data_IF_751847091815
#
_entry.id   IF_751847091815
#
_cell.length_a   1.000
_cell.length_b   1.000
_cell.length_c   1.000
_cell.angle_alpha   90.00
_cell.angle_beta   90.00
_cell.angle_gamma   90.00
#
_symmetry.space_group_name_H-M   'P 1'
#
loop_
_entity.id
_entity.type
_entity.pdbx_description
1 polymer ?
#
# COMPACT_ATOMS: atom_id res chain seq x y z
N UNK A 1 -28.40 42.35 -11.28
CA UNK A 1 -29.85 43.47 -11.61
C UNK A 1 -31.05 43.72 -10.16
N UNK A 2 -31.03 44.89 -9.97
CA UNK A 2 -31.83 45.20 -8.66
C UNK A 2 -33.18 45.46 -8.51
N UNK A 3 -34.04 45.17 -7.39
CA UNK A 3 -34.76 46.24 -7.35
C UNK A 3 -35.87 45.14 -6.07
N UNK A 4 -36.69 46.16 -5.87
CA UNK A 4 -36.61 46.55 -4.39
C UNK A 4 -37.52 45.86 -2.94
N UNK A 5 -37.19 46.05 -1.56
CA UNK A 5 -38.66 45.53 -0.49
C UNK A 5 -38.55 46.97 -0.39
N UNK A 6 -39.90 47.20 -0.51
CA UNK A 6 -40.87 48.48 0.26
C UNK A 6 -41.59 47.38 1.34
N UNK A 7 -41.33 48.53 2.70
CA UNK A 7 -41.70 48.66 3.57
C UNK A 7 -43.13 48.90 3.69
N UNK A 8 -44.48 48.50 4.07
CA UNK A 8 -45.78 48.99 4.46
C UNK A 8 -45.86 48.77 5.66
N UNK A 9 -45.76 49.70 6.40
CA UNK A 9 -46.48 49.72 8.02
C UNK A 9 -48.08 50.05 7.78
N UNK A 10 -48.55 48.76 8.69
CA UNK A 10 -49.79 49.07 9.24
C UNK A 10 -49.73 48.61 10.81
N UNK A 11 -50.25 49.81 11.59
CA UNK A 11 -50.37 49.54 12.77
C UNK A 11 -52.04 48.99 12.67
N UNK A 12 -52.14 48.39 14.07
CA UNK A 12 -53.73 48.25 14.22
C UNK A 12 -54.06 46.60 15.13
N UNK A 13 -54.30 46.81 16.34
CA UNK A 13 -55.30 45.91 17.48
C UNK A 13 -55.55 44.43 17.24
N UNK A 14 -55.30 43.86 17.73
CA UNK A 14 -55.97 42.69 18.96
C UNK A 14 -56.84 41.84 18.21
N UNK A 15 -56.57 40.41 18.15
CA UNK A 15 -57.44 39.23 19.04
C UNK A 15 -58.51 38.51 17.86
N UNK A 16 -57.52 37.32 17.89
CA UNK A 16 -58.76 36.31 18.25
C UNK A 16 -57.68 34.98 17.64
N UNK A 17 -57.77 34.61 18.58
CA UNK A 17 -56.69 32.65 18.38
C UNK A 17 -57.54 31.81 16.94
N UNK A 18 -57.34 31.83 16.17
CA UNK A 18 -57.33 31.10 15.10
C UNK A 18 -55.96 30.17 14.80
N UNK A 19 -55.76 29.03 15.29
CA UNK A 19 -55.29 27.61 15.46
C UNK A 19 -55.25 27.37 13.92
N UNK A 20 -54.56 28.05 12.80
CA UNK A 20 -54.45 27.97 11.27
C UNK A 20 -53.28 26.83 11.68
N UNK A 21 -53.47 25.16 10.74
CA UNK A 21 -53.27 24.68 10.58
C UNK A 21 -52.22 24.91 9.28
N UNK A 22 -51.25 25.02 9.65
CA UNK A 22 -50.31 25.46 8.46
C UNK A 22 -49.75 24.21 7.68
N UNK A 23 -50.65 23.77 7.18
CA UNK A 23 -50.28 22.51 6.10
C UNK A 23 -48.64 23.21 5.71
N UNK A 24 -47.52 22.74 5.92
CA UNK A 24 -46.66 22.57 5.24
C UNK A 24 -46.99 21.78 4.00
N UNK A 25 -46.84 22.19 2.93
CA UNK A 25 -47.10 21.72 1.38
C UNK A 25 -45.32 21.22 1.53
N UNK A 26 -45.21 20.29 1.93
CA UNK A 26 -43.88 19.53 1.38
C UNK A 26 -43.62 19.64 0.24
N UNK A 27 -42.84 20.44 -0.50
CA UNK A 27 -42.31 20.43 -2.04
C UNK A 27 -41.82 18.59 -2.12
N UNK A 28 -42.18 17.58 -2.09
CA UNK A 28 -41.85 16.66 -2.60
C UNK A 28 -41.21 16.34 -4.40
N UNK A 29 -39.59 15.68 -4.35
CA UNK A 29 -39.37 15.35 -5.39
C UNK A 29 -39.06 14.51 -5.83
N UNK A 30 -39.37 13.48 -6.92
CA UNK A 30 -39.42 12.04 -7.26
C UNK A 30 -37.61 11.47 -6.98
N UNK A 31 -37.34 10.76 -7.13
CA UNK A 31 -36.05 9.65 -6.48
C UNK A 31 -35.50 10.02 -8.27
N UNK A 32 -34.00 9.92 -7.82
CA UNK A 32 -33.64 10.17 -8.75
C UNK A 32 -32.74 8.76 -9.86
N UNK A 33 -33.31 7.74 -9.02
CA UNK A 33 -32.46 6.44 -9.53
C UNK A 33 -34.11 5.48 -8.37
N UNK A 34 -33.75 3.86 -9.27
CA UNK A 34 -34.39 3.23 -8.38
C UNK A 34 -34.13 3.45 -7.24
N UNK A 35 -35.03 3.08 -5.83
CA UNK A 35 -35.18 2.83 -4.49
C UNK A 35 -35.00 1.74 -3.96
N UNK A 36 -34.51 1.79 -2.78
CA UNK A 36 -34.17 0.42 -2.31
C UNK A 36 -35.18 -0.42 -2.00
N UNK A 37 -35.36 -2.00 -2.39
CA UNK A 37 -36.37 -2.80 -1.86
C UNK A 37 -37.84 -2.61 -2.97
N UNK A 38 -37.76 -1.57 -3.29
CA UNK A 38 -38.74 -1.43 -4.73
C UNK A 38 -39.08 -2.73 -5.88
N UNK A 39 -38.60 -3.81 -5.47
CA UNK A 39 -38.51 -4.67 -6.41
C UNK A 39 -39.34 -6.31 -5.07
N UNK A 40 -39.45 -5.58 -3.98
CA UNK A 40 -40.35 -6.88 -2.92
C UNK A 40 -41.86 -6.33 -3.42
N UNK A 41 -42.05 -7.37 -4.25
CA UNK A 41 -43.42 -7.84 -3.85
C UNK A 41 -44.26 -7.36 -2.29
N UNK A 42 -44.67 -6.37 -1.98
CA UNK A 42 -45.44 -6.78 -0.77
C UNK A 42 -47.04 -7.26 -0.71
N UNK A 43 -47.63 -7.51 -1.76
CA UNK A 43 -48.89 -8.31 -1.89
C UNK A 43 -48.96 -9.51 -1.37
N UNK A 44 -48.11 -10.08 -1.38
CA UNK A 44 -47.83 -11.58 -0.33
C UNK A 44 -46.79 -11.47 0.47
N UNK A 45 -46.60 -10.66 1.58
CA UNK A 45 -45.74 -10.64 2.37
C UNK A 45 -45.51 -11.49 3.38
N UNK A 46 -46.39 -12.87 3.75
CA UNK A 46 -46.01 -13.45 4.46
C UNK A 46 -45.79 -14.89 3.77
N UNK A 47 -45.63 -14.95 2.34
CA UNK A 47 -45.14 -15.78 1.79
C UNK A 47 -43.95 -15.67 1.01
N UNK A 48 -43.29 -14.50 1.65
CA UNK A 48 -41.97 -14.29 1.29
C UNK A 48 -40.91 -14.92 1.90
N UNK A 49 -39.76 -15.42 1.05
CA UNK A 49 -38.47 -16.38 1.98
C UNK A 49 -37.92 -14.91 2.86
N UNK A 50 -37.98 -15.34 4.44
CA UNK A 50 -37.17 -14.15 5.68
C UNK A 50 -35.86 -14.78 5.60
N UNK A 51 -34.76 -13.72 6.03
CA UNK A 51 -33.25 -14.36 6.10
C UNK A 51 -33.50 -14.95 7.55
N UNK A 52 -33.92 -15.17 8.48
CA UNK A 52 -34.19 -15.70 9.68
C UNK A 52 -32.57 -16.42 10.08
N UNK A 53 -31.59 -15.73 10.08
CA UNK A 53 -30.13 -15.17 10.17
C UNK A 53 -29.73 -14.34 10.15
N UNK A 54 -29.19 -13.32 11.05
CA UNK A 54 -28.61 -12.03 11.17
C UNK A 54 -27.29 -12.37 10.15
N UNK A 55 -26.63 -13.05 9.52
CA UNK A 55 -25.26 -13.60 9.01
C UNK A 55 -25.81 -13.50 7.53
N UNK A 56 -27.09 -14.34 7.21
CA UNK A 56 -27.47 -13.78 6.09
C UNK A 56 -28.07 -12.52 5.46
N UNK A 57 -28.47 -11.81 6.59
CA UNK A 57 -29.09 -10.61 5.88
C UNK A 57 -27.85 -9.78 6.11
N UNK A 58 -26.66 -9.75 6.75
CA UNK A 58 -25.80 -9.01 6.75
C UNK A 58 -25.02 -8.94 5.71
N UNK A 59 -24.68 -10.17 5.16
CA UNK A 59 -24.07 -10.81 3.50
C UNK A 59 -24.58 -9.85 2.94
N UNK A 60 -26.07 -9.88 2.21
CA UNK A 60 -26.32 -8.71 2.07
C UNK A 60 -26.34 -7.29 1.71
N UNK A 61 -26.55 -7.03 2.49
CA UNK A 61 -26.20 -5.56 3.37
C UNK A 61 -25.03 -5.06 2.87
N UNK A 62 -23.75 -5.98 3.12
CA UNK A 62 -22.54 -5.84 2.65
C UNK A 62 -22.42 -6.02 1.19
N UNK A 63 -22.96 -6.71 0.19
CA UNK A 63 -22.69 -6.33 -1.19
C UNK A 63 -23.85 -4.83 -1.60
N UNK A 64 -25.25 -4.83 -1.35
CA UNK A 64 -25.72 -3.72 -1.32
C UNK A 64 -24.77 -2.68 -1.16
N UNK A 65 -24.25 -2.10 0.25
CA UNK A 65 -23.13 -1.40 0.63
C UNK A 65 -21.89 -1.12 -0.29
N UNK A 66 -21.46 -2.17 -1.11
CA UNK A 66 -20.59 -2.22 -2.14
C UNK A 66 -20.95 -1.64 -3.13
N UNK A 67 -22.30 -1.71 -3.96
CA UNK A 67 -23.27 -1.15 -4.94
C UNK A 67 -22.95 0.67 -5.16
N UNK A 68 -22.52 0.45 -6.50
CA UNK A 68 -22.90 1.92 -6.44
C UNK A 68 -24.20 2.82 -6.80
N UNK A 69 -24.32 4.13 -5.83
CA UNK A 69 -25.54 4.67 -5.34
C UNK A 69 -25.60 6.09 -5.85
N UNK A 70 -26.61 6.65 -6.36
CA UNK A 70 -26.77 7.91 -7.06
C UNK A 70 -26.98 8.54 -5.80
N UNK A 71 -27.34 8.24 -4.07
CA UNK A 71 -27.37 9.17 -3.48
C UNK A 71 -25.86 9.23 -2.55
N UNK A 72 -25.64 10.21 -2.15
CA UNK A 72 -24.13 10.45 -1.02
C UNK A 72 -24.13 9.33 -0.75
N UNK A 73 -22.51 8.77 -0.43
CA UNK A 73 -22.35 7.55 0.18
C UNK A 73 -21.15 7.71 0.79
N UNK A 74 -20.35 7.08 2.10
CA UNK A 74 -19.53 7.09 2.74
C UNK A 74 -18.41 6.87 1.79
N UNK A 75 -18.41 5.80 0.54
CA UNK A 75 -17.11 5.73 -0.19
C UNK A 75 -16.94 6.98 -1.05
N UNK A 76 -18.06 8.02 -1.70
CA UNK A 76 -18.05 9.13 -2.38
C UNK A 76 -17.03 10.15 -1.36
N UNK A 77 -16.62 9.96 0.02
CA UNK A 77 -16.21 11.08 0.69
C UNK A 77 -15.28 10.98 1.32
N UNK A 78 -14.85 9.19 1.55
CA UNK A 78 -13.28 8.48 2.36
C UNK A 78 -12.92 7.48 1.30
N UNK A 79 -13.74 7.14 0.50
CA UNK A 79 -12.88 6.20 -0.58
C UNK A 79 -12.03 6.88 -1.54
N UNK A 80 -10.35 5.62 -1.36
CA UNK A 80 -9.43 6.27 -2.53
C UNK A 80 -10.47 6.14 -3.44
N UNK A 81 -9.88 7.62 -4.34
CA UNK A 81 -10.22 7.66 -5.83
C UNK A 81 -9.41 7.06 -6.83
N UNK A 82 -9.87 6.10 -7.72
CA UNK A 82 -9.25 5.46 -8.59
C UNK A 82 -9.57 6.00 -10.15
N UNK A 83 -8.76 6.41 -10.75
CA UNK A 83 -8.55 6.67 -12.05
C UNK A 83 -9.97 5.72 -12.83
N UNK A 84 -10.68 6.39 -13.68
CA UNK A 84 -11.28 5.50 -14.56
C UNK A 84 -10.63 4.21 -15.32
N UNK A 85 -9.07 4.93 -16.19
CA UNK A 85 -8.49 4.40 -17.08
C UNK A 85 -7.71 2.65 -16.10
N UNK A 86 -7.85 2.27 -17.13
CA UNK A 86 -7.54 0.65 -16.19
C UNK A 86 -6.01 0.52 -16.67
N UNK A 87 -5.48 0.05 -15.34
CA UNK A 87 -4.14 0.12 -14.90
C UNK A 87 -3.24 -1.08 -15.80
N UNK A 88 -2.77 -0.38 -16.65
CA UNK A 88 -1.51 -0.90 -17.50
C UNK A 88 -0.99 -2.27 -16.71
N UNK A 89 -0.97 -3.38 -17.57
CA UNK A 89 -0.25 -4.16 -17.27
C UNK A 89 1.12 -4.16 -18.13
N UNK A 90 2.49 -4.19 -17.16
CA UNK A 90 3.64 -4.32 -18.02
C UNK A 90 4.49 -5.37 -17.71
N UNK A 91 3.85 -6.83 -17.45
CA UNK A 91 4.53 -8.06 -16.56
C UNK A 91 4.82 -8.90 -17.77
N UNK A 92 5.73 -10.11 -17.53
CA UNK A 92 5.77 -11.12 -18.19
C UNK A 92 4.32 -11.93 -18.72
N UNK A 93 3.84 -12.99 -19.73
CA UNK A 93 2.52 -13.12 -20.10
C UNK A 93 2.65 -14.53 -19.22
N UNK A 94 1.11 -14.86 -18.95
CA UNK A 94 0.42 -15.46 -18.12
C UNK A 94 0.98 -16.87 -18.87
N UNK A 95 1.72 -17.84 -17.78
CA UNK A 95 1.62 -19.36 -18.70
C UNK A 95 0.36 -20.02 -19.01
N UNK A 96 0.57 -20.92 -20.13
CA UNK A 96 -0.28 -21.79 -20.73
C UNK A 96 -0.36 -22.60 -20.03
N UNK A 97 -1.55 -22.93 -19.11
CA UNK A 97 -1.84 -24.03 -18.55
C UNK A 97 -3.22 -25.16 -19.23
N UNK A 98 -3.34 -26.30 -19.49
CA UNK A 98 -4.47 -27.18 -19.57
C UNK A 98 -5.14 -27.29 -18.32
N UNK A 99 -6.22 -26.29 -18.33
CA UNK A 99 -7.52 -26.78 -17.35
C UNK A 99 -7.64 -27.67 -16.96
N UNK A 100 -8.41 -28.42 -18.27
CA UNK A 100 -8.78 -30.15 -18.22
C UNK A 100 -7.94 -31.10 -17.57
N UNK A 101 -7.00 -30.73 -18.07
CA UNK A 101 -5.87 -31.88 -17.34
C UNK A 101 -5.34 -31.51 -16.08
N UNK A 102 -5.24 -30.29 -15.87
CA UNK A 102 -5.06 -29.70 -13.99
C UNK A 102 -6.48 -30.47 -13.74
N UNK A 103 -7.69 -30.06 -13.53
CA UNK A 103 -8.87 -30.34 -13.04
C UNK A 103 -8.86 -31.73 -12.76
N UNK A 104 -8.37 -33.08 -13.59
CA UNK A 104 -8.70 -33.92 -13.66
C UNK A 104 -7.41 -34.96 -12.82
N UNK A 105 -6.23 -34.21 -12.90
CA UNK A 105 -5.34 -34.77 -11.88
C UNK A 105 -5.70 -34.28 -9.82
N UNK A 106 -6.44 -32.63 -10.21
CA UNK A 106 -6.70 -32.20 -9.07
C UNK A 106 -7.83 -33.32 -8.09
N UNK A 107 -8.87 -33.88 -9.00
CA UNK A 107 -9.95 -34.67 -8.51
C UNK A 107 -9.43 -36.18 -8.22
N UNK A 108 -8.39 -36.36 -8.52
CA UNK A 108 -7.84 -38.09 -8.39
C UNK A 108 -6.97 -37.51 -7.13
N UNK A 109 -6.23 -37.01 -6.54
CA UNK A 109 -5.28 -36.45 -5.59
C UNK A 109 -6.79 -36.11 -4.57
N UNK A 110 -7.44 -35.49 -4.69
CA UNK A 110 -8.86 -35.33 -4.00
C UNK A 110 -9.31 -36.76 -3.48
N UNK A 111 -9.79 -37.43 -4.61
CA UNK A 111 -10.36 -38.63 -4.30
C UNK A 111 -9.46 -39.67 -3.35
N UNK A 112 -8.18 -39.93 -3.88
CA UNK A 112 -7.36 -41.03 -3.16
C UNK A 112 -7.46 -40.83 -1.29
N UNK A 113 -7.24 -39.11 -1.30
CA UNK A 113 -6.95 -38.52 -0.10
C UNK A 113 -8.35 -39.02 0.93
N UNK A 114 -9.61 -38.71 0.08
CA UNK A 114 -10.69 -39.55 1.04
C UNK A 114 -11.37 -40.73 1.23
N UNK A 115 -10.68 -41.40 0.22
CA UNK A 115 -10.73 -42.64 0.11
C UNK A 115 -9.50 -43.12 1.64
N UNK A 116 -8.92 -42.71 2.01
CA UNK A 116 -8.08 -43.25 3.04
C UNK A 116 -8.92 -42.80 4.10
N UNK A 117 -9.16 -44.40 5.73
CA UNK A 117 -9.65 -43.87 6.82
C UNK A 117 -9.27 -43.35 7.20
N UNK A 118 -7.09 -43.07 7.35
CA UNK A 118 -6.82 -42.73 8.50
C UNK A 118 -6.72 -41.09 8.21
N UNK A 119 -7.11 -40.47 6.91
CA UNK A 119 -7.15 -39.09 7.10
C UNK A 119 -8.19 -39.05 7.65
N UNK A 120 -9.37 -39.00 7.25
CA UNK A 120 -11.02 -38.73 8.11
C UNK A 120 -10.64 -39.06 9.45
N UNK A 121 -10.52 -40.24 9.69
CA UNK A 121 -10.32 -39.99 11.60
C UNK A 121 -9.39 -39.32 11.85
N UNK A 122 -8.04 -38.90 11.25
CA UNK A 122 -7.82 -37.63 11.67
C UNK A 122 -8.71 -36.23 11.77
N UNK A 123 -9.12 -36.31 10.78
CA UNK A 123 -9.79 -35.19 10.76
C UNK A 123 -11.64 -35.12 11.30
N UNK A 124 -11.64 -36.15 11.72
CA UNK A 124 -12.90 -36.13 12.50
C UNK A 124 -12.34 -35.88 14.34
N UNK A 125 -11.43 -36.09 14.79
CA UNK A 125 -10.84 -36.18 15.98
C UNK A 125 -10.06 -34.48 15.96
N UNK A 126 -10.20 -33.77 14.98
CA UNK A 126 -9.52 -32.58 14.87
C UNK A 126 -7.23 -32.83 14.95
N UNK A 127 -6.84 -33.63 14.78
CA UNK A 127 -5.20 -34.10 14.99
C UNK A 127 -4.88 -33.82 13.58
N UNK A 128 -5.54 -33.62 12.71
CA UNK A 128 -4.71 -33.46 11.37
C UNK A 128 -4.23 -32.42 11.04
N UNK A 129 -3.39 -32.50 10.35
CA UNK A 129 -1.99 -31.12 10.15
C UNK A 129 -1.69 -31.03 8.99
N UNK A 130 -1.36 -29.99 8.59
CA UNK A 130 -1.20 -29.69 7.03
C UNK A 130 0.58 -29.39 7.15
N UNK A 131 1.60 -29.81 5.94
CA UNK A 131 2.88 -29.62 6.10
C UNK A 131 2.69 -28.24 5.14
N UNK A 132 3.39 -27.00 5.76
CA UNK A 132 3.18 -25.98 5.69
C UNK A 132 4.61 -25.34 4.66
N UNK A 133 5.42 -25.84 4.46
CA UNK A 133 6.52 -25.79 3.44
C UNK A 133 5.78 -26.79 2.09
N UNK A 134 5.15 -27.52 1.82
CA UNK A 134 4.11 -27.80 0.94
C UNK A 134 3.41 -27.21 0.24
N UNK A 135 2.76 -26.10 1.20
CA UNK A 135 1.71 -25.83 1.28
C UNK A 135 2.79 -24.44 0.49
N UNK A 136 3.62 -23.67 0.98
CA UNK A 136 4.24 -22.41 0.81
C UNK A 136 4.78 -22.76 -0.75
N UNK A 137 5.27 -24.18 -1.39
CA UNK A 137 5.98 -24.09 -2.33
C UNK A 137 4.86 -24.24 -3.52
N UNK A 138 3.56 -25.03 -3.46
CA UNK A 138 2.53 -25.16 -4.13
C UNK A 138 1.82 -23.16 -4.40
N UNK A 139 1.53 -22.95 -3.59
CA UNK A 139 1.49 -21.60 -3.28
C UNK A 139 2.27 -20.54 -4.24
N UNK A 140 3.47 -20.40 -3.90
CA UNK A 140 4.72 -19.68 -4.56
C UNK A 140 4.38 -20.26 -6.22
N UNK A 141 4.11 -21.29 -6.85
CA UNK A 141 3.74 -21.51 -8.12
C UNK A 141 2.34 -21.45 -8.99
N UNK A 142 1.31 -21.27 -7.60
CA UNK A 142 0.07 -21.06 -8.38
C UNK A 142 -0.65 -19.44 -8.06
N UNK A 143 -0.85 -19.29 -7.14
CA UNK A 143 -1.95 -18.24 -6.97
C UNK A 143 -0.52 -16.97 -5.64
N UNK A 144 0.67 -17.51 -5.51
CA UNK A 144 1.84 -15.96 -4.86
C UNK A 144 1.96 -15.05 -5.39
N UNK A 145 2.10 -15.51 -7.01
CA UNK A 145 2.10 -13.62 -7.63
C UNK A 145 1.28 -13.14 -7.55
N UNK A 146 -0.17 -13.50 -7.91
CA UNK A 146 -1.38 -12.66 -7.59
C UNK A 146 -1.11 -11.99 -5.90
N UNK A 147 -1.42 -12.67 -4.81
CA UNK A 147 -1.08 -12.45 -3.43
C UNK A 147 0.30 -11.50 -3.51
N UNK A 148 1.12 -11.53 -4.33
CA UNK A 148 2.19 -10.83 -3.94
C UNK A 148 2.09 -9.33 -4.83
N UNK A 149 1.30 -9.31 -6.11
CA UNK A 149 0.73 -8.29 -6.42
C UNK A 149 0.03 -7.31 -5.85
N UNK A 150 -1.07 -7.84 -5.02
CA UNK A 150 -2.11 -7.42 -4.26
C UNK A 150 -1.41 -6.19 -2.79
N UNK A 151 -0.47 -7.48 -2.75
CA UNK A 151 0.84 -6.53 -1.38
C UNK A 151 1.38 -5.59 -1.88
N UNK A 152 1.80 -5.48 -3.04
CA UNK A 152 2.99 -4.33 -3.68
C UNK A 152 1.72 -3.67 -4.17
N UNK A 153 1.03 -3.55 -4.21
CA UNK A 153 -0.30 -2.37 -4.19
C UNK A 153 -0.90 -2.25 -3.19
N UNK A 154 -0.91 -2.75 -1.96
CA UNK A 154 -1.34 -2.33 -0.91
C UNK A 154 -0.33 -1.67 -0.05
N UNK A 155 0.96 -2.08 -0.70
CA UNK A 155 2.20 -1.28 -0.39
C UNK A 155 2.91 0.22 -1.06
N UNK A 156 1.98 0.69 -1.97
CA UNK A 156 2.03 1.56 -2.84
C UNK A 156 2.96 1.36 -3.62
N UNK A 157 3.77 0.50 -4.00
CA UNK A 157 4.81 0.25 -4.82
C UNK A 157 4.87 0.33 -6.68
N UNK A 158 3.53 -0.01 -6.89
CA UNK A 158 3.60 0.41 -8.29
C UNK A 158 2.65 1.60 -9.10
N UNK A 159 2.60 2.23 -7.64
CA UNK A 159 2.12 3.72 -7.42
C UNK A 159 3.51 4.89 -7.69
N UNK A 160 4.40 3.88 -6.96
CA UNK A 160 5.90 5.44 -6.82
C UNK A 160 6.60 4.62 -7.63
N UNK A 161 6.90 3.73 -8.10
CA UNK A 161 7.46 2.84 -9.16
C UNK A 161 7.55 3.23 -10.51
N UNK A 162 6.14 2.81 -10.66
CA UNK A 162 5.52 2.77 -12.41
C UNK A 162 4.13 3.68 -12.30
N UNK A 163 4.10 4.87 -11.90
CA UNK A 163 2.75 5.69 -11.64
C UNK A 163 1.68 5.15 -12.14
N UNK A 164 1.40 3.89 -11.28
CA UNK A 164 0.27 3.12 -11.69
C UNK A 164 -0.07 1.44 -12.10
N UNK A 165 1.05 1.95 -13.29
CA UNK A 165 0.85 0.97 -13.99
C UNK A 165 1.69 -0.69 -12.94
N UNK A 166 1.04 -1.80 -13.47
CA UNK A 166 0.87 -3.24 -12.70
C UNK A 166 2.28 -4.45 -13.06
N UNK A 167 2.71 -5.30 -12.47
CA UNK A 167 3.08 -6.38 -13.11
C UNK A 167 2.48 -7.28 -12.31
N UNK A 168 2.54 -9.05 -12.67
CA UNK A 168 2.63 -9.81 -11.63
C UNK A 168 3.99 -10.44 -11.71
N UNK A 169 4.22 -10.60 -10.77
CA UNK A 169 5.78 -11.23 -10.32
C UNK A 169 5.44 -12.76 -9.93
N UNK A 170 6.23 -13.34 -11.59
CA UNK A 170 5.32 -14.30 -12.25
C UNK A 170 7.11 -15.18 -11.91
N UNK A 171 8.09 -14.72 -11.77
CA UNK A 171 9.43 -15.35 -11.40
C UNK A 171 9.48 -15.34 -9.81
N UNK A 172 9.48 -16.42 -9.05
CA UNK A 172 9.95 -16.15 -7.62
C UNK A 172 11.52 -15.82 -7.56
N UNK A 173 11.55 -14.30 -6.57
CA UNK A 173 12.53 -13.84 -6.23
C UNK A 173 13.24 -14.03 -4.74
N UNK A 174 14.37 -14.97 -4.53
CA UNK A 174 14.42 -15.44 -3.16
C UNK A 174 15.91 -14.37 -3.28
N UNK A 175 15.71 -13.76 -1.67
CA UNK A 175 16.74 -13.01 -1.43
C UNK A 175 16.79 -13.20 0.11
N UNK A 176 18.14 -12.78 0.42
CA UNK A 176 18.82 -13.85 2.24
C UNK A 176 19.91 -13.00 2.60
N UNK A 177 19.48 -12.42 3.33
CA UNK A 177 21.06 -11.52 3.98
C UNK A 177 21.85 -12.56 5.10
N UNK A 178 22.75 -12.28 5.06
CA UNK A 178 23.69 -13.09 5.76
C UNK A 178 24.15 -12.22 7.01
N UNK A 179 23.28 -13.18 7.97
CA UNK A 179 23.51 -12.58 9.46
C UNK A 179 24.69 -13.54 10.49
N UNK A 180 25.93 -12.83 10.62
CA UNK A 180 26.99 -13.77 11.19
C UNK A 180 27.07 -15.11 10.38
N UNK A 181 27.34 -16.18 11.07
CA UNK A 181 28.04 -17.09 9.88
C UNK A 181 27.18 -18.63 9.69
N UNK A 182 25.98 -18.17 11.09
CA UNK A 182 24.79 -19.83 10.93
C UNK A 182 23.47 -19.10 10.06
N UNK A 183 23.62 -18.10 10.72
CA UNK A 183 21.71 -17.59 10.51
C UNK A 183 21.65 -16.26 9.17
N UNK A 184 20.60 -16.51 8.78
CA UNK A 184 19.71 -15.59 7.02
C UNK A 184 18.51 -15.05 7.96
N UNK A 185 18.60 -13.94 7.33
CA UNK A 185 17.68 -13.33 7.09
C UNK A 185 16.65 -13.19 6.15
N UNK A 186 15.44 -14.02 5.88
CA UNK A 186 14.89 -13.96 4.19
C UNK A 186 14.28 -12.46 4.14
N UNK A 187 14.51 -12.32 2.91
CA UNK A 187 13.25 -11.04 2.70
C UNK A 187 12.08 -11.84 1.75
N UNK A 188 11.17 -10.99 2.36
CA UNK A 188 9.69 -11.71 1.70
C UNK A 188 9.06 -10.41 1.08
N UNK A 189 7.52 -9.88 1.78
CA UNK A 189 7.24 -8.81 0.98
C UNK A 189 6.43 -8.01 2.20
N UNK A 190 7.45 -7.17 2.39
CA UNK A 190 7.20 -6.59 3.73
C UNK A 190 7.62 -6.56 4.99
N UNK A 191 8.29 -7.76 5.93
CA UNK A 191 8.95 -8.29 6.94
C UNK A 191 9.65 -6.97 7.31
N UNK A 192 10.31 -6.45 8.33
CA UNK A 192 11.35 -5.67 9.32
C UNK A 192 12.33 -6.69 8.73
N UNK A 193 13.41 -5.93 8.29
CA UNK A 193 14.98 -6.34 8.40
C UNK A 193 15.50 -5.03 8.79
N UNK A 194 16.59 -5.03 9.91
CA UNK A 194 17.26 -4.12 10.29
C UNK A 194 18.50 -3.77 9.48
N UNK A 195 19.03 -2.26 9.42
CA UNK A 195 19.79 -1.58 9.08
C UNK A 195 21.31 -2.75 9.04
N UNK A 196 21.78 -3.16 10.33
CA UNK A 196 22.74 -3.85 10.91
C UNK A 196 22.57 -5.15 10.07
N UNK A 197 21.84 -5.95 10.04
CA UNK A 197 21.57 -7.31 9.12
C UNK A 197 21.83 -6.92 7.50
N UNK A 198 20.92 -6.12 7.47
CA UNK A 198 21.66 -5.74 5.54
C UNK A 198 22.50 -4.77 5.55
N UNK A 199 23.86 -4.71 6.14
CA UNK A 199 25.03 -4.12 5.97
C UNK A 199 25.80 -4.67 5.11
N UNK A 200 25.52 -6.04 4.75
CA UNK A 200 26.51 -6.44 3.28
C UNK A 200 25.14 -6.84 2.37
N UNK A 201 25.29 -6.93 0.85
CA UNK A 201 25.16 -7.76 0.37
C UNK A 201 24.23 -9.30 0.47
N UNK A 202 23.02 -8.82 -0.29
CA UNK A 202 22.04 -10.35 0.18
C UNK A 202 22.57 -11.34 -0.90
N UNK A 203 22.75 -12.49 -0.49
CA UNK A 203 22.41 -13.62 -1.77
C UNK A 203 20.88 -13.61 -2.22
N UNK A 204 21.46 -13.35 -3.44
CA UNK A 204 19.67 -13.62 -4.60
C UNK A 204 19.83 -14.74 -5.32
N UNK A 205 18.70 -15.49 -5.38
CA UNK A 205 18.46 -16.51 -6.08
C UNK A 205 16.46 -16.66 -6.85
N UNK A 206 16.82 -16.47 -7.90
CA UNK A 206 15.54 -16.69 -8.89
C UNK A 206 16.12 -17.78 -9.84
N UNK A 207 14.63 -18.65 -9.81
CA UNK A 207 14.52 -19.92 -11.37
C UNK A 207 14.65 -18.85 -13.17
N UNK A 208 15.66 -19.29 -13.66
CA UNK A 208 15.95 -18.80 -14.63
C UNK A 208 16.14 -19.98 -16.13
N UNK A 209 15.92 -19.31 -17.05
CA UNK A 209 16.31 -20.48 -18.43
C UNK A 209 17.29 -20.20 -18.61
N UNK A 210 18.00 -21.37 -19.44
CA UNK A 210 19.73 -20.80 -20.13
C UNK A 210 19.41 -20.17 -21.03
N UNK A 211 20.82 -19.22 -20.97
CA UNK A 211 20.91 -17.86 -21.48
C UNK A 211 20.11 -17.15 -22.12
N UNK A 212 19.34 -16.82 -20.24
CA UNK A 212 18.78 -15.59 -20.11
C UNK A 212 19.61 -14.76 -19.60
N UNK A 213 18.94 -13.29 -19.51
CA UNK A 213 19.71 -12.18 -19.17
C UNK A 213 18.84 -11.30 -18.06
N UNK A 214 19.33 -11.02 -16.57
CA UNK A 214 18.80 -10.21 -16.10
C UNK A 214 19.20 -9.26 -15.57
N UNK A 215 18.35 -8.18 -14.50
CA UNK A 215 18.71 -7.42 -14.16
C UNK A 215 18.17 -7.23 -12.74
N UNK A 216 19.21 -6.60 -11.25
CA UNK A 216 18.42 -6.92 -10.13
C UNK A 216 19.09 -5.09 -9.69
N UNK A 217 17.65 -4.29 -8.99
CA UNK A 217 17.65 -3.55 -8.92
C UNK A 217 16.97 -3.48 -7.22
N UNK A 218 17.65 -2.51 -6.49
CA UNK A 218 17.36 -2.64 -5.08
C UNK A 218 17.44 -0.92 -4.99
N UNK A 219 16.13 -0.65 -5.01
CA UNK A 219 15.69 1.05 -4.53
C UNK A 219 14.92 1.09 -2.62
N UNK A 220 15.05 2.32 -2.67
CA UNK A 220 14.46 2.74 -1.70
C UNK A 220 13.48 3.64 -1.90
N UNK A 221 12.22 3.79 -1.59
CA UNK A 221 11.30 4.81 -2.16
C UNK A 221 11.06 5.66 -1.07
N UNK A 222 11.30 5.79 0.15
CA UNK A 222 10.89 6.69 1.44
C UNK A 222 12.27 7.10 1.75
N UNK A 223 13.19 6.79 1.29
CA UNK A 223 14.80 7.13 1.82
C UNK A 223 15.10 8.98 1.74
N UNK A 224 14.56 9.06 0.49
CA UNK A 224 15.13 10.65 -0.50
C UNK A 224 15.35 11.69 0.97
N UNK A 225 16.43 12.54 0.96
CA UNK A 225 16.20 13.14 2.19
C UNK A 225 16.00 15.17 1.69
N UNK A 226 16.07 14.91 0.28
CA UNK A 226 15.24 16.42 -0.18
C UNK A 226 14.29 16.52 -1.07
N UNK A 227 14.29 15.84 -1.79
CA UNK A 227 13.38 15.49 -2.91
C UNK A 227 11.71 14.33 -2.15
N UNK A 228 10.99 14.46 -2.33
CA UNK A 228 10.19 13.45 -1.81
C UNK A 228 9.51 12.72 -2.89
N UNK A 229 9.69 12.45 -4.40
CA UNK A 229 9.34 11.94 -5.14
C UNK A 229 10.71 11.44 -5.70
N UNK A 230 11.66 11.15 -5.48
CA UNK A 230 13.09 10.79 -5.87
C UNK A 230 13.68 9.24 -4.87
N UNK A 231 13.98 8.65 -4.92
CA UNK A 231 14.39 7.77 -4.55
C UNK A 231 16.22 7.10 -4.67
N UNK A 232 16.72 6.40 -3.47
CA UNK A 232 18.27 6.33 -3.53
C UNK A 232 18.06 4.70 -4.37
N UNK A 233 19.04 4.60 -5.23
CA UNK A 233 19.72 3.41 -5.73
C UNK A 233 20.46 2.55 -4.56
N UNK A 234 20.17 1.55 -3.84
CA UNK A 234 21.31 1.00 -3.18
C UNK A 234 21.99 -0.06 -3.74
N UNK A 235 21.44 -0.67 -4.75
CA UNK A 235 22.39 -1.23 -5.92
C UNK A 235 21.84 -2.11 -7.10
N UNK A 236 22.63 -1.93 -7.90
CA UNK A 236 21.99 -2.39 -9.16
C UNK A 236 22.91 -3.10 -10.01
N UNK A 237 22.89 -4.36 -10.61
CA UNK A 237 23.69 -5.48 -11.59
C UNK A 237 22.77 -5.60 -12.34
N UNK A 238 23.43 -5.65 -13.87
CA UNK A 238 22.90 -5.34 -15.10
C UNK A 238 23.57 -6.38 -15.66
N UNK A 239 23.07 -7.22 -16.67
CA UNK A 239 23.31 -7.97 -17.47
C UNK A 239 23.90 -9.57 -16.93
N UNK A 240 23.24 -9.49 -15.84
CA UNK A 240 23.48 -11.23 -15.06
C UNK A 240 23.19 -12.45 -16.25
N UNK A 241 24.04 -13.42 -15.98
CA UNK A 241 23.96 -14.35 -17.06
C UNK A 241 23.08 -15.91 -16.04
N UNK A 242 22.01 -16.02 -16.79
CA UNK A 242 20.90 -16.69 -15.75
C UNK A 242 20.88 -16.02 -14.03
N UNK A 243 20.92 -17.39 -13.30
CA UNK A 243 21.28 -16.81 -11.77
C UNK A 243 22.59 -16.59 -11.42
N UNK A 244 23.13 -16.34 -12.31
CA UNK A 244 24.91 -16.20 -11.49
C UNK A 244 25.04 -14.56 -11.23
N UNK A 245 24.44 -14.18 -10.24
CA UNK A 245 24.42 -12.96 -9.99
C UNK A 245 26.04 -11.70 -9.91
N UNK A 246 26.61 -12.87 -9.32
CA UNK A 246 28.36 -12.21 -9.03
C UNK A 246 28.86 -12.06 -10.67
N UNK A 247 28.13 -12.82 -11.89
CA UNK A 247 28.92 -12.80 -12.65
C UNK A 247 28.43 -11.28 -13.69
N UNK A 248 27.13 -10.59 -12.95
CA UNK A 248 26.83 -9.48 -13.26
C UNK A 248 27.81 -8.45 -13.41
N UNK A 249 27.19 -7.60 -14.54
CA UNK A 249 28.07 -6.36 -14.54
C UNK A 249 27.60 -5.33 -13.44
N UNK A 250 28.09 -5.08 -11.98
CA UNK A 250 28.04 -4.08 -11.05
C UNK A 250 27.49 -2.65 -11.01
N UNK A 251 26.86 -1.96 -11.63
CA UNK A 251 26.60 -0.79 -12.21
C UNK A 251 26.35 0.56 -10.97
N UNK A 252 25.80 -0.45 -9.85
CA UNK A 252 25.83 0.41 -9.17
C UNK A 252 26.22 -0.05 -7.74
N UNK A 253 27.46 -0.12 -6.74
CA UNK A 253 28.11 -0.78 -5.38
C UNK A 253 26.69 -1.37 -4.37
N UNK A 254 26.27 -2.21 -3.66
CA UNK A 254 26.30 -2.09 -2.62
C UNK A 254 26.00 -1.34 -1.70
N UNK A 255 24.92 -0.42 -1.16
CA UNK A 255 24.92 0.74 -0.57
C UNK A 255 23.98 0.50 0.80
N UNK A 256 24.44 0.08 2.11
CA UNK A 256 23.54 -0.56 3.31
C UNK A 256 22.59 0.24 3.47
N UNK A 257 21.08 0.28 3.57
CA UNK A 257 20.45 0.98 4.07
C UNK A 257 20.52 1.82 5.22
N UNK A 258 19.84 3.33 5.06
CA UNK A 258 20.16 4.25 5.85
C UNK A 258 18.90 5.14 6.03
N UNK A 259 17.71 4.66 6.98
CA UNK A 259 16.48 4.91 7.09
C UNK A 259 17.29 6.13 8.38
N UNK A 260 16.86 7.56 8.22
CA UNK A 260 16.99 8.52 8.98
C UNK A 260 16.37 8.23 10.46
N UNK A 261 16.75 8.79 11.52
CA UNK A 261 16.54 8.74 12.44
C UNK A 261 14.77 9.60 12.91
N UNK A 262 13.76 8.96 13.36
CA UNK A 262 12.52 9.55 13.30
C UNK A 262 11.83 9.71 12.39
N UNK A 263 11.80 9.36 11.13
CA UNK A 263 11.20 9.14 9.93
C UNK A 263 10.30 7.70 9.57
N UNK A 264 11.05 7.04 10.49
CA UNK A 264 9.57 5.87 10.40
C UNK A 264 10.27 4.41 9.44
N UNK A 265 9.53 3.69 9.10
CA UNK A 265 9.96 2.82 8.22
C UNK A 265 10.19 3.18 6.79
N UNK A 266 10.78 2.65 6.67
CA UNK A 266 11.60 2.80 5.06
C UNK A 266 11.05 1.62 4.21
N UNK A 267 10.10 1.71 3.20
CA UNK A 267 10.01 0.41 1.83
C UNK A 267 11.46 0.09 0.77
N UNK A 268 11.98 -0.73 1.02
CA UNK A 268 13.29 -1.27 0.26
C UNK A 268 13.23 -2.13 -0.93
N UNK A 269 12.45 -2.15 -2.46
CA UNK A 269 12.21 -3.00 -2.83
C UNK A 269 13.20 -3.54 -3.73
N UNK A 270 12.98 -4.92 -3.92
CA UNK A 270 14.07 -5.51 -4.89
C UNK A 270 13.29 -5.74 -6.54
N UNK A 271 14.07 -5.47 -7.12
CA UNK A 271 13.38 -5.43 -8.57
C UNK A 271 13.94 -6.11 -9.82
N UNK A 272 13.16 -7.33 -10.23
CA UNK A 272 14.07 -8.25 -11.31
C UNK A 272 13.64 -7.78 -12.43
N UNK A 273 14.18 -7.61 -13.48
CA UNK A 273 13.88 -7.38 -14.77
C UNK A 273 14.52 -8.63 -15.69
N UNK A 274 13.77 -9.00 -16.50
CA UNK A 274 14.28 -10.53 -17.16
C UNK A 274 14.60 -9.54 -18.58
N UNK A 275 15.72 -9.14 -19.19
CA UNK A 275 16.23 -8.31 -20.59
C UNK A 275 16.36 -9.66 -21.44
N UNK A 276 15.52 -8.88 -22.80
CA UNK A 276 15.72 -10.42 -23.89
C UNK A 276 17.12 -9.95 -25.03
N UNK A 277 17.67 -8.85 -24.64
CA UNK A 277 19.12 -8.99 -25.35
C UNK A 277 19.92 -7.90 -23.87
N UNK A 278 21.65 -7.92 -24.16
CA UNK A 278 22.29 -7.55 -23.91
C UNK A 278 22.09 -5.96 -23.93
N UNK A 279 22.16 -4.98 -22.68
CA UNK A 279 21.78 -3.48 -23.11
C UNK A 279 23.13 -2.93 -22.54
N UNK A 280 23.48 -1.70 -22.82
CA UNK A 280 24.45 -1.10 -22.68
C UNK A 280 24.13 0.47 -20.94
N UNK A 281 24.08 -0.09 -20.07
CA UNK A 281 24.37 0.94 -18.83
C UNK A 281 25.15 2.01 -18.77
N UNK A 282 26.20 2.36 -20.01
CA UNK A 282 27.22 3.09 -19.55
C UNK A 282 26.43 4.62 -19.14
N UNK A 283 25.33 4.90 -19.24
CA UNK A 283 24.61 6.23 -18.81
C UNK A 283 24.21 6.11 -16.96
N UNK A 284 24.10 5.17 -16.71
CA UNK A 284 23.31 5.01 -15.68
C UNK A 284 24.85 3.75 -14.95
N UNK A 285 25.99 4.16 -15.25
CA UNK A 285 26.74 3.59 -13.99
C UNK A 285 27.66 4.30 -13.56
N UNK A 286 27.72 4.27 -11.83
CA UNK A 286 28.34 4.92 -10.90
C UNK A 286 29.37 4.61 -10.32
N UNK A 287 30.25 5.22 -10.27
CA UNK A 287 31.38 5.23 -9.74
C UNK A 287 31.60 4.32 -8.63
N UNK A 288 32.75 3.48 -8.52
CA UNK A 288 32.59 2.62 -7.44
C UNK A 288 34.10 2.74 -6.35
N UNK A 289 33.87 2.95 -5.14
CA UNK A 289 32.44 3.05 -4.25
C UNK A 289 31.99 4.47 -4.87
N UNK A 290 30.50 4.47 -4.41
CA UNK A 290 29.52 5.26 -5.28
C UNK A 290 28.99 6.37 -3.29
N UNK A 291 29.55 7.14 -3.00
CA UNK A 291 28.98 7.81 -1.98
C UNK A 291 28.23 9.01 -1.87
N UNK A 292 28.14 9.32 -3.17
CA UNK A 292 27.81 10.55 -3.05
C UNK A 292 26.20 10.24 -3.60
N UNK A 293 24.79 11.13 -3.07
CA UNK A 293 23.78 10.50 -2.61
C UNK A 293 23.44 11.49 -4.06
N UNK A 294 24.01 12.89 -4.63
CA UNK A 294 23.56 13.14 -5.74
C UNK A 294 23.32 12.12 -6.68
N UNK A 295 24.50 11.28 -6.74
CA UNK A 295 24.73 10.25 -7.97
C UNK A 295 23.68 9.36 -7.77
N UNK A 296 23.67 8.81 -6.02
CA UNK A 296 22.64 7.58 -5.93
C UNK A 296 21.15 8.32 -6.10
N UNK A 297 20.87 9.57 -5.98
CA UNK A 297 19.32 9.76 -6.62
C UNK A 297 18.65 9.05 -7.96
N UNK A 298 17.89 8.61 -7.74
CA UNK A 298 17.51 7.62 -9.47
C UNK A 298 15.49 7.53 -9.09
N UNK A 299 15.38 7.12 -10.41
CA UNK A 299 13.53 7.30 -10.42
C UNK A 299 13.87 5.80 -11.23
N UNK A 300 12.84 4.94 -10.55
CA UNK A 300 12.95 3.90 -11.06
C UNK A 300 12.11 4.21 -12.41
N UNK A 301 10.95 4.58 -12.26
CA UNK A 301 10.02 5.17 -13.73
C UNK A 301 10.67 5.44 -14.84
N UNK A 302 11.43 6.45 -14.75
CA UNK A 302 12.49 6.96 -16.01
C UNK A 302 13.51 5.77 -16.41
N UNK A 303 13.85 5.40 -15.53
CA UNK A 303 15.08 3.95 -16.42
C UNK A 303 14.20 3.33 -16.64
N UNK A 304 13.39 2.77 -16.45
CA UNK A 304 12.10 1.70 -17.18
C UNK A 304 11.65 2.03 -17.99
N UNK A 305 11.74 3.50 -18.26
CA UNK A 305 10.58 3.84 -19.66
C UNK A 305 11.66 3.88 -20.66
N UNK A 306 13.08 4.02 -20.58
CA UNK A 306 14.09 4.23 -20.91
C UNK A 306 14.69 2.99 -21.77
N UNK A 307 14.40 1.45 -21.41
CA UNK A 307 14.79 0.52 -21.12
C UNK A 307 13.78 -0.55 -21.75
N UNK A 308 12.42 -0.11 -21.85
CA UNK A 308 11.27 -0.61 -21.77
C UNK A 308 11.25 -1.75 -23.11
N UNK A 309 11.51 -1.77 -23.84
CA UNK A 309 11.69 -2.19 -24.97
C UNK A 309 12.66 -3.52 -24.95
N UNK A 310 13.09 -3.46 -24.36
CA UNK A 310 14.25 -4.42 -24.37
C UNK A 310 14.40 -5.34 -22.57
N UNK A 311 14.00 -4.53 -22.12
CA UNK A 311 13.75 -5.07 -20.45
C UNK A 311 11.45 -5.32 -19.65
N UNK A 312 12.01 -6.24 -19.53
CA UNK A 312 10.34 -6.51 -18.40
C UNK A 312 10.36 -7.08 -16.87
N UNK A 313 9.81 -6.13 -16.19
CA UNK A 313 9.62 -6.77 -14.76
C UNK A 313 9.14 -7.75 -14.59
N UNK A 314 9.57 -9.06 -13.83
CA UNK A 314 9.57 -10.38 -13.68
C UNK A 314 9.50 -10.83 -12.39
N UNK A 315 10.72 -10.16 -11.47
CA UNK A 315 10.30 -10.67 -9.50
C UNK A 315 10.29 -9.44 -9.13
N UNK A 316 9.71 -9.36 -8.25
CA UNK A 316 9.41 -8.39 -7.00
C UNK A 316 9.60 -9.01 -5.34
N UNK A 317 10.45 -8.63 -4.53
CA UNK A 317 10.99 -8.38 -3.36
C UNK A 317 11.13 -7.59 -2.51
N UNK A 318 10.08 -7.12 -1.39
CA UNK A 318 10.64 -5.83 -0.43
C UNK A 318 10.79 -6.32 0.88
N UNK A 319 11.28 -5.17 1.38
CA UNK A 319 10.68 -5.56 3.27
C UNK A 319 11.12 -3.75 3.57
N UNK A 320 11.05 -3.62 4.87
CA UNK A 320 10.61 -2.97 5.75
C UNK A 320 11.67 -2.28 6.62
N UNK A 321 12.88 -1.58 6.96
CA UNK A 321 13.85 -1.17 7.48
C UNK A 321 13.59 0.17 8.22
N UNK A 322 14.10 -0.09 9.97
CA UNK A 322 13.95 0.93 10.13
C UNK A 322 15.16 1.66 10.66
N UNK A 323 15.44 3.16 11.47
CA UNK A 323 16.59 3.40 11.97
C UNK A 323 17.10 2.45 13.62
N UNK A 324 18.69 2.15 13.21
CA UNK A 324 19.06 1.59 13.84
C UNK A 324 20.38 1.85 14.47
N UNK A 325 21.66 2.15 15.70
CA UNK A 325 22.31 2.71 15.64
C UNK A 325 23.84 2.25 14.56
N UNK A 326 23.82 1.02 13.59
CA UNK A 326 24.34 1.01 12.49
C UNK A 326 24.28 2.11 11.19
N UNK A 327 23.49 2.76 11.52
CA UNK A 327 23.17 4.08 10.37
C UNK A 327 24.13 5.21 10.66
N UNK A 328 24.12 5.39 12.00
CA UNK A 328 24.62 6.43 12.75
C UNK A 328 26.28 6.35 12.29
N UNK A 329 27.14 5.06 12.25
CA UNK A 329 28.75 4.65 11.67
C UNK A 329 28.02 4.86 10.15
N UNK A 330 27.06 4.88 9.06
CA UNK A 330 27.09 4.65 7.90
C UNK A 330 27.34 6.16 7.30
N UNK A 331 26.30 6.89 8.01
CA UNK A 331 26.35 8.37 8.00
C UNK A 331 27.59 9.25 7.89
N UNK A 332 28.32 8.66 9.16
CA UNK A 332 29.50 9.23 9.53
C UNK A 332 30.72 8.71 8.98
N UNK A 333 30.83 7.26 8.41
CA UNK A 333 31.90 6.77 7.96
C UNK A 333 32.10 6.20 6.51
N UNK A 334 30.55 6.44 6.07
CA UNK A 334 30.64 6.18 4.31
C UNK A 334 30.11 6.77 3.62
N UNK A 335 29.00 8.46 4.09
CA UNK A 335 28.66 9.36 3.49
C UNK A 335 29.45 10.75 4.07
N UNK A 336 30.02 10.25 5.07
CA UNK A 336 31.07 11.26 5.37
C UNK A 336 30.20 13.03 5.81
N UNK A 337 28.88 12.41 6.67
CA UNK A 337 27.38 13.84 6.57
C UNK A 337 27.26 13.45 8.33
N UNK A 338 26.60 14.63 8.87
CA UNK A 338 26.00 14.50 9.97
C UNK A 338 24.75 13.43 9.46
N UNK A 339 24.27 12.84 10.51
CA UNK A 339 23.12 12.12 10.66
C UNK A 339 22.09 12.99 10.83
N UNK A 340 21.25 12.96 9.90
CA UNK A 340 19.72 14.29 9.80
C UNK A 340 18.71 13.06 11.12
N UNK A 341 18.34 13.94 12.12
CA UNK A 341 17.24 13.92 13.40
C UNK A 341 15.84 14.20 12.72
N UNK A 342 15.27 13.37 12.64
CA UNK A 342 13.82 14.28 12.59
C UNK A 342 12.56 14.24 13.69
N UNK A 343 11.75 14.49 13.75
CA UNK A 343 10.63 14.37 14.66
C UNK A 343 9.50 14.45 14.30
N UNK A 344 8.50 13.84 15.03
CA UNK A 344 6.81 13.78 14.68
C UNK A 344 6.22 15.07 15.22
N UNK A 345 5.80 16.39 14.23
CA UNK A 345 5.63 17.37 15.10
C UNK A 345 3.77 17.60 15.35
N UNK A 346 3.13 16.84 15.78
CA UNK A 346 1.12 17.03 15.71
C UNK A 346 1.03 18.88 15.11
N UNK A 347 -0.22 19.51 14.37
CA UNK A 347 -0.80 20.26 14.49
C UNK A 347 -1.23 21.26 15.62
N UNK A 348 -0.64 22.33 16.16
CA UNK A 348 -0.87 22.66 17.25
C UNK A 348 -2.62 22.55 17.87
N UNK A 349 -3.21 22.27 18.63
CA UNK A 349 -4.36 22.60 18.90
C UNK A 349 -5.09 23.65 18.50
N UNK A 350 -6.48 23.37 17.93
CA UNK A 350 -7.26 24.63 17.85
C UNK A 350 -7.57 25.67 18.91
N UNK A 351 -7.69 26.61 19.29
CA UNK A 351 -8.11 27.20 20.56
C UNK A 351 -8.95 28.63 19.35
N UNK A 352 -10.27 29.11 19.45
CA UNK A 352 -11.20 29.90 19.08
C UNK A 352 -10.53 31.46 19.11
N UNK A 353 -10.99 32.22 18.53
CA UNK A 353 -10.48 33.76 19.01
C UNK A 353 -10.76 34.26 20.07
N UNK A 354 -10.01 34.41 21.22
CA UNK A 354 -9.79 34.86 22.78
C UNK A 354 -11.11 35.91 22.43
N UNK A 355 -12.06 35.93 23.65
CA UNK A 355 -12.85 36.87 23.74
C UNK A 355 -12.35 37.85 25.29
N UNK A 356 -12.70 39.30 25.31
CA UNK A 356 -12.55 39.78 26.37
C UNK A 356 -13.62 39.07 27.44
N UNK A 357 -14.93 38.83 27.17
CA UNK A 357 -15.43 38.55 28.21
C UNK A 357 -16.01 37.16 27.85
N UNK A 358 -15.55 35.98 28.40
CA UNK A 358 -15.67 34.72 28.23
C UNK A 358 -16.50 34.35 28.73
N UNK A 359 -17.66 34.71 28.82
CA UNK A 359 -19.00 34.05 29.25
C UNK A 359 -19.57 32.63 29.61
N UNK A 360 -19.42 31.96 30.43
CA UNK A 360 -19.83 30.59 31.01
C UNK A 360 -18.73 29.88 30.47
N UNK A 361 -17.26 30.54 30.41
CA UNK A 361 -16.11 29.38 30.72
C UNK A 361 -15.53 29.51 31.80
N UNK A 362 -15.06 28.15 32.14
CA UNK A 362 -14.13 28.28 33.32
C UNK A 362 -12.91 29.34 33.32
N UNK A 363 -12.46 29.36 34.77
CA UNK A 363 -11.33 30.16 34.59
C UNK A 363 -9.99 29.95 34.10
N UNK A 364 -9.50 28.25 33.90
CA UNK A 364 -8.70 27.80 32.88
C UNK A 364 -8.72 28.24 31.05
N UNK A 365 -9.91 28.69 31.31
CA UNK A 365 -10.02 29.20 29.85
C UNK A 365 -8.60 30.58 29.34
N UNK A 366 -8.25 31.25 30.47
CA UNK A 366 -7.14 31.75 30.20
C UNK A 366 -6.11 31.48 30.36
N UNK A 367 -5.73 29.79 30.77
CA UNK A 367 -4.60 29.46 30.52
C UNK A 367 -4.44 28.91 29.30
N UNK A 368 -5.67 28.86 28.01
CA UNK A 368 -5.20 28.25 26.81
C UNK A 368 -4.82 29.33 25.76
N UNK A 369 -4.73 30.56 26.23
CA UNK A 369 -3.64 31.41 25.24
C UNK A 369 -2.72 32.42 26.69
N UNK A 370 -2.24 31.33 27.44
CA UNK A 370 -1.07 31.95 28.12
C UNK A 370 0.48 31.05 27.64
N UNK A 371 1.13 32.23 27.24
CA UNK A 371 2.21 31.10 26.81
C UNK A 371 2.91 30.81 27.61
N UNK A 372 3.60 31.30 28.81
CA UNK A 372 4.54 30.75 29.89
C UNK A 372 3.88 31.06 31.21
N UNK A 373 3.69 29.73 31.84
CA UNK A 373 3.41 29.14 33.19
C UNK A 373 3.89 30.74 34.48
N UNK A 374 4.84 30.90 33.59
CA UNK A 374 6.16 31.71 35.32
C UNK A 374 5.32 33.14 35.30
N UNK A 375 5.42 33.82 36.89
CA UNK A 375 4.30 34.94 36.75
C UNK A 375 4.96 36.44 36.38
N UNK A 376 4.00 36.97 35.82
CA UNK A 376 4.76 38.40 35.11
C UNK A 376 4.46 39.59 35.89
N UNK A 377 5.54 40.31 35.90
CA UNK A 377 5.56 41.30 37.15
C UNK A 377 5.57 42.69 36.09
N UNK A 378 5.54 43.07 34.69
CA UNK A 378 5.72 44.18 34.25
C UNK A 378 6.34 45.23 34.01
N UNK A 379 6.02 45.99 34.38
CA UNK A 379 7.04 47.71 35.08
C UNK A 379 7.26 47.80 36.69
N UNK A 380 6.85 46.69 37.67
CA UNK A 380 7.04 46.21 38.41
C UNK A 380 8.07 46.30 39.53
#
# INVERSE_FOLDING_TARGET
MAAPWWRFMLYGSRAWRDFSTSAAVSRRTAPLGPMPNQDIDVSNLERLEKYRSFDRYRRRAEEEAQAPHWWRTYREHFGEKTDPKDKIDIGLPPPKVCRRQQLVERKRILQELRTSSEEEQAARLGTASIPLEAVRAEWERTCGPYHKQRLAEYYGLYRDLFHGATFVPRVPLHVTYAVGEDDLMPVYHGNEVTPTEAAQAPEVTYGTDEGSIWTLLLTNLDGHLLEPDAEYVHWLITNIPGNRVAEGQETCPYLPPFPARGTGFHRFAFLLFKQDKPIDFSEDTRPSPCYQLTQRTFRTFDFYNKHQKAMTPAGLAFFQCRWDDSVTSTFHHLLDMREPVFEFVRPPPYHPKQKRFPHRQPLRYLDRYRDSHEPTYGIY
#
